data_IF_437339379778
#
_entry.id   IF_437339379778
#
_cell.length_a   1.000
_cell.length_b   1.000
_cell.length_c   1.000
_cell.angle_alpha   90.00
_cell.angle_beta   90.00
_cell.angle_gamma   90.00
#
_symmetry.space_group_name_H-M   'P 1'
#
loop_
_entity.id
_entity.type
_entity.pdbx_description
1 polymer ?
#
# COMPACT_ATOMS: atom_id res chain seq x y z
N UNK A 1 -13.91 -3.04 -22.48
CA UNK A 1 -13.31 -3.40 -21.49
C UNK A 1 -14.44 -3.20 -20.79
N UNK A 2 -15.35 -4.46 -20.14
CA UNK A 2 -16.87 -4.00 -19.87
C UNK A 2 -16.93 -4.93 -18.41
N UNK A 3 -17.82 -4.03 -17.73
CA UNK A 3 -18.00 -4.42 -16.23
C UNK A 3 -18.51 -6.04 -16.16
N UNK A 4 -17.63 -6.76 -15.28
CA UNK A 4 -17.97 -7.91 -15.57
C UNK A 4 -18.78 -7.52 -13.94
N UNK A 5 -20.31 -7.40 -14.10
CA UNK A 5 -21.29 -7.47 -12.70
C UNK A 5 -21.07 -8.94 -12.35
N UNK A 6 -20.77 -9.40 -11.03
CA UNK A 6 -20.63 -10.40 -9.89
C UNK A 6 -22.26 -10.19 -9.68
N UNK A 7 -22.78 -11.11 -10.50
CA UNK A 7 -24.02 -12.03 -9.58
C UNK A 7 -23.56 -12.63 -8.58
N UNK A 8 -24.50 -11.83 -7.72
CA UNK A 8 -24.80 -12.31 -6.71
C UNK A 8 -25.78 -13.69 -6.35
N UNK A 9 -25.23 -14.79 -6.83
CA UNK A 9 -25.89 -15.94 -6.63
C UNK A 9 -26.58 -16.14 -5.10
N UNK A 10 -28.25 -15.95 -4.97
CA UNK A 10 -28.87 -16.17 -3.78
C UNK A 10 -29.12 -17.40 -3.98
N UNK A 11 -28.56 -18.02 -2.96
CA UNK A 11 -28.40 -19.91 -2.27
C UNK A 11 -29.78 -19.64 -1.71
N UNK A 12 -31.11 -20.09 -2.24
CA UNK A 12 -32.71 -20.15 -2.19
C UNK A 12 -32.23 -21.56 -1.37
N UNK A 13 -32.70 -21.58 0.06
CA UNK A 13 -32.22 -22.54 1.05
C UNK A 13 -33.89 -23.26 1.19
N UNK A 14 -33.87 -24.62 0.53
CA UNK A 14 -35.15 -25.08 0.28
C UNK A 14 -35.72 -25.91 1.40
N UNK A 15 -36.93 -24.98 2.03
CA UNK A 15 -37.45 -25.56 3.10
C UNK A 15 -38.62 -26.25 2.46
N UNK A 16 -38.19 -27.76 2.92
CA UNK A 16 -38.87 -28.97 2.27
C UNK A 16 -40.44 -28.35 3.77
N UNK A 17 -41.61 -28.50 2.83
CA UNK A 17 -42.84 -28.33 3.05
C UNK A 17 -43.50 -29.24 3.87
N UNK A 18 -43.70 -29.71 5.31
CA UNK A 18 -44.17 -30.48 6.13
C UNK A 18 -45.78 -29.87 6.19
N UNK A 19 -46.64 -30.51 5.49
CA UNK A 19 -48.08 -29.78 5.53
C UNK A 19 -48.75 -30.47 7.03
N UNK A 20 -48.59 -28.83 7.61
CA UNK A 20 -49.77 -29.17 9.43
C UNK A 20 -50.66 -28.30 9.80
N UNK A 21 -51.78 -28.39 8.95
CA UNK A 21 -53.20 -27.89 8.88
C UNK A 21 -53.22 -27.24 10.24
N UNK A 22 -53.26 -25.79 10.10
CA UNK A 22 -53.99 -24.59 10.91
C UNK A 22 -53.88 -23.35 9.94
N UNK A 23 -54.96 -23.21 9.09
CA UNK A 23 -55.28 -21.90 8.97
C UNK A 23 -56.41 -21.75 10.44
N UNK A 24 -55.46 -20.42 10.73
CA UNK A 24 -56.32 -19.49 11.67
C UNK A 24 -55.11 -19.07 12.76
N UNK A 25 -54.26 -18.39 12.27
CA UNK A 25 -53.61 -16.73 13.04
C UNK A 25 -53.05 -15.84 11.84
N UNK A 26 -54.33 -14.61 12.03
CA UNK A 26 -53.92 -13.49 10.81
C UNK A 26 -53.07 -12.44 11.43
N UNK A 27 -52.12 -12.36 11.06
CA UNK A 27 -51.89 -10.96 11.24
C UNK A 27 -50.96 -10.77 12.82
N UNK A 28 -49.78 -11.19 13.05
CA UNK A 28 -48.89 -10.21 13.92
C UNK A 28 -47.31 -10.97 14.06
N UNK A 29 -46.84 -10.60 12.98
CA UNK A 29 -45.44 -11.47 13.78
C UNK A 29 -44.43 -11.63 11.93
N UNK A 30 -45.32 -11.37 11.31
CA UNK A 30 -44.69 -10.68 9.57
C UNK A 30 -44.24 -9.00 9.45
N UNK A 31 -43.37 -8.94 9.01
CA UNK A 31 -42.94 -7.76 8.84
C UNK A 31 -43.68 -7.34 7.60
N UNK A 32 -44.38 -5.69 7.21
CA UNK A 32 -45.23 -5.69 6.69
C UNK A 32 -44.03 -5.32 5.53
N UNK A 33 -44.95 -4.64 3.91
CA UNK A 33 -43.84 -4.72 3.32
C UNK A 33 -42.88 -3.31 3.28
N UNK A 34 -43.76 -2.10 3.56
CA UNK A 34 -42.96 -0.90 4.01
C UNK A 34 -41.89 -1.38 5.29
N UNK A 35 -42.27 -2.17 5.83
CA UNK A 35 -40.99 -2.54 7.40
C UNK A 35 -39.87 -3.45 6.25
N UNK A 36 -40.14 -3.90 5.40
CA UNK A 36 -39.67 -5.03 4.70
C UNK A 36 -38.40 -4.27 4.29
N UNK A 37 -39.14 -3.13 2.76
CA UNK A 37 -38.31 -1.77 2.27
C UNK A 37 -37.46 -1.16 3.57
N UNK A 38 -37.95 -0.61 4.30
CA UNK A 38 -37.41 -0.32 5.52
C UNK A 38 -36.30 -0.63 6.29
N UNK A 39 -35.96 -2.06 6.47
CA UNK A 39 -35.16 -3.10 6.57
C UNK A 39 -34.09 -3.26 5.86
N UNK A 40 -34.12 -3.16 4.48
CA UNK A 40 -33.60 -3.65 3.31
C UNK A 40 -32.54 -2.12 3.03
N UNK A 41 -33.16 -1.08 3.21
CA UNK A 41 -32.16 0.55 3.20
C UNK A 41 -31.53 0.48 4.04
N UNK A 42 -31.76 -0.01 5.44
CA UNK A 42 -31.18 0.38 6.57
C UNK A 42 -29.97 -0.51 6.49
N UNK A 43 -29.96 -2.00 6.06
CA UNK A 43 -29.11 -2.84 5.63
C UNK A 43 -28.16 -2.23 4.17
N UNK A 44 -28.51 -1.44 2.98
CA UNK A 44 -28.09 -1.53 2.37
C UNK A 44 -26.76 -0.14 3.17
N UNK A 45 -27.67 0.84 3.32
CA UNK A 45 -26.97 1.97 4.48
C UNK A 45 -25.77 1.43 5.37
N UNK A 46 -26.06 0.04 6.08
CA UNK A 46 -24.75 0.44 7.07
C UNK A 46 -23.68 -0.58 6.10
N UNK A 47 -24.38 -1.49 4.68
CA UNK A 47 -23.22 -1.80 4.22
C UNK A 47 -22.16 -1.37 3.36
N UNK A 48 -23.05 0.01 3.27
CA UNK A 48 -22.16 1.49 2.54
C UNK A 48 -21.04 2.01 3.36
N UNK A 49 -21.38 2.30 4.60
CA UNK A 49 -21.04 2.62 5.49
C UNK A 49 -19.79 1.77 6.09
N UNK A 50 -19.92 1.18 6.13
CA UNK A 50 -18.80 -0.36 6.54
C UNK A 50 -17.66 -0.28 5.26
N UNK A 51 -18.17 -0.26 3.92
CA UNK A 51 -17.49 -0.44 3.27
C UNK A 51 -16.66 0.99 3.02
N UNK A 52 -17.06 1.86 3.44
CA UNK A 52 -16.24 3.50 3.16
C UNK A 52 -15.64 3.50 4.50
N UNK A 53 -16.03 3.12 5.12
CA UNK A 53 -15.10 2.97 6.25
C UNK A 53 -14.07 2.03 6.26
N UNK A 54 -13.80 1.23 6.14
CA UNK A 54 -13.09 0.03 6.20
C UNK A 54 -12.07 0.73 4.62
N UNK A 55 -12.58 1.21 3.70
CA UNK A 55 -11.77 1.65 3.04
C UNK A 55 -11.17 3.42 3.22
N UNK A 56 -11.77 3.90 4.04
CA UNK A 56 -10.84 5.53 4.53
C UNK A 56 -10.00 4.73 4.88
N UNK A 57 -9.91 4.32 6.27
CA UNK A 57 -8.78 3.30 6.94
C UNK A 57 -8.01 2.68 6.21
N UNK A 58 -7.96 1.61 5.20
CA UNK A 58 -6.83 1.41 4.38
C UNK A 58 -6.44 2.32 3.64
N UNK A 59 -6.80 3.49 3.43
CA UNK A 59 -6.02 4.38 2.63
C UNK A 59 -4.88 5.09 3.67
N UNK A 60 -5.51 4.99 5.07
CA UNK A 60 -4.41 6.15 5.97
C UNK A 60 -3.71 4.86 6.63
N UNK A 61 -4.09 3.89 6.90
CA UNK A 61 -2.86 3.33 7.13
C UNK A 61 -1.81 2.84 5.40
N UNK A 62 -2.27 3.09 4.32
CA UNK A 62 -1.45 3.01 3.09
C UNK A 62 -0.63 4.57 2.96
N UNK A 63 -1.38 5.76 3.26
CA UNK A 63 -1.03 6.53 3.76
C UNK A 63 0.45 6.70 4.71
N UNK A 64 0.23 6.52 6.12
CA UNK A 64 1.47 6.03 7.10
C UNK A 64 2.56 5.77 6.97
N UNK A 65 2.03 4.16 6.18
CA UNK A 65 3.09 3.29 5.85
C UNK A 65 3.93 4.02 4.70
N UNK A 66 3.30 4.81 3.74
CA UNK A 66 3.94 5.58 2.83
C UNK A 66 4.44 6.66 3.54
N UNK A 67 4.51 7.20 4.14
CA UNK A 67 5.22 8.64 5.51
C UNK A 67 6.11 8.08 5.50
N UNK A 68 5.97 7.22 6.80
CA UNK A 68 7.28 6.49 6.92
C UNK A 68 8.07 5.65 6.71
N UNK A 69 7.64 5.32 5.23
CA UNK A 69 8.63 5.03 4.05
C UNK A 69 9.50 5.92 3.25
N UNK A 70 9.13 7.27 3.40
CA UNK A 70 9.67 8.84 3.01
C UNK A 70 10.39 9.23 3.99
N UNK A 71 10.22 9.44 4.93
CA UNK A 71 10.79 9.38 6.23
C UNK A 71 11.93 8.85 6.22
N UNK A 72 13.34 9.70 6.24
CA UNK A 72 14.69 9.00 5.84
C UNK A 72 15.31 9.01 4.51
N UNK A 73 14.41 9.43 3.69
CA UNK A 73 15.20 9.92 2.39
C UNK A 73 15.48 11.12 2.16
N UNK A 74 16.77 11.67 1.58
CA UNK A 74 17.02 12.44 1.33
C UNK A 74 16.39 13.25 0.12
N UNK A 75 16.13 14.47 0.39
CA UNK A 75 15.50 15.41 -0.85
C UNK A 75 15.98 14.93 -2.16
N UNK A 76 15.63 14.69 -3.19
CA UNK A 76 15.99 14.14 -4.70
C UNK A 76 16.92 15.01 -5.48
N UNK A 77 16.86 16.65 -5.20
CA UNK A 77 17.79 17.34 -5.59
C UNK A 77 19.60 17.05 -4.33
N UNK A 78 19.25 17.64 -3.54
CA UNK A 78 20.50 16.77 -3.01
C UNK A 78 21.48 15.61 -2.71
N UNK A 79 20.13 14.78 -3.67
CA UNK A 79 21.06 13.51 -3.91
C UNK A 79 21.41 13.48 -5.37
N UNK A 80 20.79 14.58 -6.22
CA UNK A 80 21.43 14.51 -7.68
C UNK A 80 23.24 14.87 -7.28
N UNK A 81 23.37 15.59 -6.64
CA UNK A 81 24.80 16.13 -6.42
C UNK A 81 25.58 15.61 -6.03
N UNK A 82 25.18 14.89 -4.64
CA UNK A 82 26.05 12.95 -4.62
C UNK A 82 26.05 12.19 -5.28
N UNK A 83 24.73 12.37 -6.16
CA UNK A 83 24.92 11.16 -7.70
C UNK A 83 25.76 11.49 -8.27
N UNK A 84 26.16 12.80 -8.62
CA UNK A 84 26.98 13.11 -9.75
C UNK A 84 28.67 12.76 -9.39
N UNK A 85 28.85 13.41 -8.25
CA UNK A 85 29.79 13.29 -7.55
C UNK A 85 30.76 11.75 -7.58
N UNK A 86 29.27 10.45 -7.53
CA UNK A 86 29.80 9.23 -7.53
C UNK A 86 30.10 8.75 -8.78
N UNK A 87 29.21 9.39 -9.77
CA UNK A 87 29.14 8.53 -11.13
C UNK A 87 31.01 9.50 -11.45
N UNK A 88 31.45 10.30 -11.69
CA UNK A 88 32.86 10.81 -11.43
C UNK A 88 33.96 10.10 -10.64
N UNK A 89 33.46 9.74 -9.43
CA UNK A 89 34.20 9.19 -8.49
C UNK A 89 34.14 7.03 -8.94
N UNK A 90 33.37 6.59 -9.72
CA UNK A 90 32.69 5.43 -9.41
C UNK A 90 33.81 3.88 -9.19
N UNK A 91 35.17 4.51 -9.70
CA UNK A 91 36.47 3.70 -9.62
C UNK A 91 36.81 3.31 -8.44
N UNK A 92 37.19 4.43 -7.50
CA UNK A 92 37.36 4.33 -6.38
C UNK A 92 36.10 5.65 -5.06
N UNK A 93 35.30 5.13 -5.10
CA UNK A 93 34.31 6.22 -4.46
C UNK A 93 34.90 6.53 -2.70
N UNK A 94 35.48 7.15 -1.93
CA UNK A 94 35.41 7.37 -1.08
C UNK A 94 36.14 9.35 -1.15
N UNK A 95 35.22 10.20 -0.85
CA UNK A 95 35.31 11.47 -1.17
C UNK A 95 36.56 11.72 0.28
N UNK A 96 37.35 12.50 -0.41
CA UNK A 96 37.92 12.90 1.00
C UNK A 96 37.45 14.37 1.88
N UNK A 97 38.34 14.71 2.86
CA UNK A 97 37.82 15.65 3.59
C UNK A 97 36.97 17.04 3.03
N UNK A 98 37.85 17.39 1.83
CA UNK A 98 38.01 18.21 0.96
C UNK A 98 36.40 18.36 0.29
N UNK A 99 36.20 17.38 -0.26
CA UNK A 99 35.08 16.75 -1.31
C UNK A 99 34.07 16.73 -0.32
N UNK A 100 34.07 16.03 1.10
CA UNK A 100 33.04 15.85 2.10
C UNK A 100 32.59 17.32 2.47
N UNK A 101 33.60 18.39 2.28
CA UNK A 101 32.84 20.12 2.57
C UNK A 101 32.35 20.62 1.45
N UNK A 102 32.53 20.32 0.25
CA UNK A 102 31.80 20.66 -1.04
C UNK A 102 31.03 20.12 -0.76
N UNK A 103 30.83 19.33 -0.56
CA UNK A 103 29.18 18.35 -0.71
C UNK A 103 28.05 19.17 0.45
N UNK A 104 28.73 19.47 1.60
CA UNK A 104 28.38 19.46 2.85
C UNK A 104 27.88 21.29 2.16
N UNK A 105 28.35 21.90 1.46
CA UNK A 105 27.99 22.92 1.37
C UNK A 105 27.22 23.64 0.12
N UNK A 106 26.71 22.36 -1.22
CA UNK A 106 26.58 22.40 -1.72
C UNK A 106 24.90 21.93 -1.79
N UNK A 107 24.83 20.59 -0.90
CA UNK A 107 23.56 20.27 -0.84
C UNK A 107 22.81 20.58 0.69
N UNK A 108 23.63 21.20 1.70
CA UNK A 108 22.88 22.05 2.65
C UNK A 108 22.81 20.76 4.18
N UNK A 109 23.58 19.71 3.21
CA UNK A 109 23.32 18.34 4.73
C UNK A 109 24.62 18.43 5.40
N UNK A 110 24.38 17.44 6.58
CA UNK A 110 25.40 17.62 7.87
C UNK A 110 26.00 16.48 7.18
N UNK A 111 27.64 16.97 7.84
CA UNK A 111 28.76 15.84 6.89
C UNK A 111 28.27 14.40 7.41
N UNK A 112 27.33 13.88 8.69
CA UNK A 112 26.87 12.50 9.10
C UNK A 112 25.98 12.19 7.82
N UNK A 113 25.08 13.21 7.41
CA UNK A 113 24.43 12.55 6.42
C UNK A 113 24.77 11.92 4.92
N UNK A 114 26.18 12.67 4.53
CA UNK A 114 26.96 12.78 3.41
C UNK A 114 27.38 11.45 3.63
N UNK A 115 28.67 10.82 4.79
CA UNK A 115 29.05 9.73 5.22
C UNK A 115 28.12 8.67 5.08
N UNK A 116 27.29 8.77 5.86
CA UNK A 116 26.29 7.94 5.67
C UNK A 116 25.35 7.22 4.26
N UNK A 117 25.16 8.32 3.32
CA UNK A 117 25.22 8.13 2.05
C UNK A 117 26.09 7.10 1.23
N UNK A 118 26.95 8.09 1.30
CA UNK A 118 28.59 7.00 0.65
C UNK A 118 28.71 5.72 0.89
N UNK A 119 28.58 5.49 1.88
CA UNK A 119 28.78 4.19 3.00
C UNK A 119 27.54 3.20 2.12
N UNK A 120 26.24 3.95 2.60
CA UNK A 120 24.81 2.80 1.64
C UNK A 120 25.29 2.59 0.21
N UNK A 121 25.96 3.90 -0.55
CA UNK A 121 25.75 3.73 -1.91
C UNK A 121 26.77 2.63 -2.17
N UNK A 122 28.22 2.69 -1.57
CA UNK A 122 29.20 1.69 -1.74
C UNK A 122 28.26 0.59 -1.70
N UNK A 123 27.95 0.06 -0.25
CA UNK A 123 27.41 -1.38 0.14
C UNK A 123 26.63 -1.63 -1.19
N UNK A 124 25.43 -0.60 -1.95
CA UNK A 124 24.54 -0.69 -2.54
C UNK A 124 25.24 -1.17 -4.28
N UNK A 125 26.22 -0.32 -4.52
CA UNK A 125 26.44 -0.12 -5.79
C UNK A 125 28.07 -0.50 -6.32
N UNK A 126 28.74 -0.65 -5.29
CA UNK A 126 30.12 -0.66 -5.69
C UNK A 126 30.80 -1.81 -5.92
N UNK A 127 29.74 -2.94 -6.04
CA UNK A 127 30.21 -4.41 -6.35
C UNK A 127 29.07 -5.18 -7.58
N UNK A 128 27.88 -4.34 -7.32
CA UNK A 128 26.68 -4.88 -8.56
C UNK A 128 26.98 -4.83 -9.85
N UNK A 129 27.92 -3.75 -10.03
CA UNK A 129 28.19 -3.10 -12.02
C UNK A 129 29.03 -4.00 -12.47
N UNK A 130 30.16 -4.90 -11.29
CA UNK A 130 30.85 -6.29 -12.17
C UNK A 130 29.72 -7.98 -12.01
N UNK A 131 28.70 -8.04 -11.88
CA UNK A 131 28.05 -8.71 -11.62
C UNK A 131 26.61 -8.81 -12.34
N UNK A 132 26.19 -7.84 -13.37
CA UNK A 132 25.33 -7.33 -14.16
C UNK A 132 24.97 -8.53 -15.16
N UNK A 133 25.92 -9.89 -14.93
CA UNK A 133 25.40 -10.79 -15.67
C UNK A 133 25.12 -12.17 -15.30
N UNK A 134 24.57 -12.30 -14.24
CA UNK A 134 23.69 -13.24 -13.33
C UNK A 134 22.89 -13.19 -12.69
N UNK A 135 22.06 -12.13 -11.90
CA UNK A 135 20.86 -12.12 -11.41
C UNK A 135 19.92 -12.32 -12.30
N UNK A 136 19.37 -13.15 -13.04
CA UNK A 136 17.86 -14.08 -13.29
C UNK A 136 17.55 -15.02 -12.38
N UNK A 137 16.61 -14.63 -11.50
CA UNK A 137 16.48 -15.10 -10.65
C UNK A 137 16.73 -15.10 -9.31
N UNK A 138 15.77 -14.41 -8.31
CA UNK A 138 15.02 -15.06 -7.67
C UNK A 138 13.69 -14.05 -7.29
N UNK A 139 12.73 -15.02 -7.50
CA UNK A 139 11.28 -15.30 -7.21
C UNK A 139 10.83 -15.34 -5.96
N UNK A 140 9.45 -14.66 -5.45
CA UNK A 140 9.34 -14.57 -4.11
C UNK A 140 8.81 -16.05 -3.80
N UNK A 141 9.40 -16.33 -2.64
CA UNK A 141 8.70 -17.40 -1.50
C UNK A 141 8.75 -16.63 -0.04
N UNK A 142 7.46 -16.48 1.16
CA UNK A 142 6.80 -17.13 1.43
C UNK A 142 6.31 -16.32 1.65
#
# INVERSE_FOLDING_TARGET
>A
MSDEEDEDEDLELHHHHHHSSNDMIMGFGLPTESERTLMERVRQELKIELKQGFKSRIEDVREEILRKRRAGKLPSDTTSVLKNWWQQHSKWPYPTEDDKAKLVEETGLQLKQINNWFINQRKRNWHVASQSVTSLKSKRKR
#
